data_IF_058089431540
#
_entry.id   IF_058089431540
#
_cell.length_a   1.000
_cell.length_b   1.000
_cell.length_c   1.000
_cell.angle_alpha   90.00
_cell.angle_beta   90.00
_cell.angle_gamma   90.00
#
_symmetry.space_group_name_H-M   'P 1'
#
loop_
_entity.id
_entity.type
_entity.pdbx_description
1 polymer ?
#
# COMPACT_ATOMS: atom_id res chain seq x y z
N UNK A 1 41.04 16.82 31.34
CA UNK A 1 40.52 16.01 30.46
C UNK A 1 39.69 16.63 30.08
N UNK A 2 39.94 16.20 29.05
CA UNK A 2 39.29 16.78 27.75
C UNK A 2 37.47 16.97 27.82
N UNK A 3 36.97 17.91 27.89
CA UNK A 3 35.33 18.02 28.25
C UNK A 3 34.54 18.53 26.81
N UNK A 4 35.45 18.03 25.54
CA UNK A 4 34.73 18.09 24.23
C UNK A 4 34.55 16.82 23.49
N UNK A 5 35.07 15.69 24.03
CA UNK A 5 35.05 14.10 23.72
C UNK A 5 34.17 13.87 24.20
N UNK A 6 33.02 14.24 24.94
CA UNK A 6 32.22 13.64 25.91
C UNK A 6 30.88 14.42 25.54
N UNK A 7 30.85 15.69 24.77
CA UNK A 7 29.82 15.81 24.29
C UNK A 7 29.48 15.05 22.95
N UNK A 8 30.72 14.74 21.73
CA UNK A 8 30.74 14.04 20.77
C UNK A 8 29.69 12.55 20.55
N UNK A 9 30.40 11.92 21.71
CA UNK A 9 30.20 10.86 22.70
C UNK A 9 28.77 10.86 23.37
N UNK A 10 28.32 11.78 23.97
CA UNK A 10 26.74 11.80 24.29
C UNK A 10 25.74 12.22 22.74
N UNK A 11 26.49 12.97 22.63
CA UNK A 11 25.63 13.30 20.78
C UNK A 11 25.49 11.51 20.26
N UNK A 12 26.38 10.73 19.86
CA UNK A 12 26.32 9.69 19.15
C UNK A 12 25.60 8.58 19.94
N UNK A 13 25.64 8.52 20.97
CA UNK A 13 24.92 7.32 21.82
C UNK A 13 23.26 8.37 21.33
N UNK A 14 23.10 9.66 21.85
CA UNK A 14 21.88 9.64 21.13
C UNK A 14 21.54 9.89 20.33
N UNK A 15 22.00 9.59 19.09
CA UNK A 15 21.93 9.21 17.94
C UNK A 15 21.55 7.75 17.71
N UNK A 16 22.45 6.91 17.91
CA UNK A 16 22.21 5.29 18.09
C UNK A 16 21.02 4.92 18.61
N UNK A 17 20.48 5.61 19.67
CA UNK A 17 19.17 5.44 20.47
C UNK A 17 18.17 5.80 20.17
N UNK A 18 18.31 6.53 18.75
CA UNK A 18 16.90 7.11 18.25
C UNK A 18 17.16 6.59 17.23
N UNK A 19 18.47 6.16 16.69
CA UNK A 19 17.87 5.12 15.53
C UNK A 19 18.02 4.02 16.05
N UNK A 20 17.85 3.57 17.09
CA UNK A 20 17.26 2.07 17.87
C UNK A 20 15.92 2.37 17.99
N UNK A 21 15.20 3.37 18.45
CA UNK A 21 14.24 3.78 18.89
C UNK A 21 13.26 3.77 17.40
N UNK A 22 13.49 4.28 16.37
CA UNK A 22 12.77 3.87 14.79
C UNK A 22 12.95 2.04 14.38
N UNK A 23 13.88 1.38 15.27
CA UNK A 23 13.36 -0.02 14.51
C UNK A 23 12.26 -0.54 14.92
N UNK A 24 11.30 -1.74 14.41
CA UNK A 24 10.13 -2.02 14.71
C UNK A 24 9.92 -2.95 16.13
N UNK A 25 9.73 -2.65 17.10
CA UNK A 25 9.42 -3.20 18.42
C UNK A 25 8.54 -4.48 17.90
N UNK A 26 7.58 -4.61 17.27
CA UNK A 26 6.91 -5.38 16.23
C UNK A 26 7.00 -5.48 15.01
N UNK A 27 8.00 -6.24 14.38
CA UNK A 27 7.91 -6.43 12.89
C UNK A 27 6.40 -6.90 12.48
N UNK A 28 5.75 -7.70 12.50
CA UNK A 28 4.72 -8.39 11.92
C UNK A 28 3.82 -8.06 12.97
N UNK A 29 2.37 -8.42 12.52
CA UNK A 29 1.17 -7.99 13.19
C UNK A 29 -0.07 -9.09 12.83
N UNK A 30 -0.12 -10.08 13.19
CA UNK A 30 -1.35 -10.93 12.72
C UNK A 30 -2.67 -11.22 13.78
N UNK A 31 -3.42 -10.35 13.49
CA UNK A 31 -4.14 -9.76 13.58
C UNK A 31 -5.87 -10.52 12.82
N UNK A 32 -6.93 -10.40 13.50
CA UNK A 32 -8.06 -11.27 12.63
C UNK A 32 -7.93 -10.63 11.48
N UNK A 33 -7.93 -8.64 11.50
CA UNK A 33 -7.80 -8.29 9.91
C UNK A 33 -6.90 -8.86 8.87
N UNK A 34 -5.26 -9.07 9.59
CA UNK A 34 -4.95 -9.66 8.84
C UNK A 34 -4.82 -10.68 8.23
N UNK A 35 -5.06 -11.77 8.87
CA UNK A 35 -5.26 -12.72 8.38
C UNK A 35 -6.81 -13.14 8.05
N UNK A 36 -7.40 -11.99 7.44
CA UNK A 36 -8.27 -12.18 7.00
C UNK A 36 -7.54 -11.71 5.23
N UNK A 37 -6.95 -10.78 5.19
CA UNK A 37 -6.38 -10.50 3.95
C UNK A 37 -5.35 -11.45 3.56
N UNK A 38 -4.64 -12.27 4.05
CA UNK A 38 -4.01 -13.21 4.01
C UNK A 38 -4.77 -13.71 3.48
N UNK A 39 -5.50 -14.37 3.79
CA UNK A 39 -6.60 -15.20 3.53
C UNK A 39 -7.08 -15.08 1.88
N UNK A 40 -7.56 -13.55 1.91
CA UNK A 40 -7.90 -13.67 0.20
C UNK A 40 -6.75 -13.44 -0.33
N UNK A 41 -5.45 -13.32 -0.37
CA UNK A 41 -4.47 -13.25 -1.15
C UNK A 41 -4.20 -14.01 -1.72
N UNK A 42 -4.43 -15.30 -0.78
CA UNK A 42 -4.11 -16.66 -0.88
C UNK A 42 -4.66 -17.52 -1.82
N UNK A 43 -6.56 -17.11 -1.52
CA UNK A 43 -7.64 -17.71 -2.57
C UNK A 43 -7.29 -17.24 -3.77
N UNK A 44 -6.86 -16.27 -3.98
CA UNK A 44 -7.04 -15.26 -5.23
C UNK A 44 -5.84 -15.95 -6.14
N UNK A 45 -4.60 -15.74 -5.43
CA UNK A 45 -3.32 -15.73 -6.09
C UNK A 45 -2.72 -17.04 -5.88
N UNK A 46 -3.29 -18.11 -5.87
CA UNK A 46 -2.88 -19.35 -5.93
C UNK A 46 -3.65 -19.97 -7.36
N UNK A 47 -5.06 -20.01 -7.57
CA UNK A 47 -5.31 -20.44 -9.09
C UNK A 47 -4.71 -19.19 -10.00
N UNK A 48 -4.46 -17.91 -9.83
CA UNK A 48 -3.95 -17.03 -11.10
C UNK A 48 -2.28 -17.66 -10.88
N UNK A 49 -1.78 -18.44 -9.98
CA UNK A 49 -0.20 -18.59 -10.91
C UNK A 49 -0.20 -19.79 -10.81
N UNK A 50 -1.12 -20.61 -10.26
CA UNK A 50 -1.57 -22.06 -11.21
C UNK A 50 -1.98 -21.91 -13.24
N UNK A 51 -3.09 -21.14 -13.19
CA UNK A 51 -3.22 -20.78 -14.29
C UNK A 51 -1.90 -20.20 -15.25
N UNK A 52 -1.29 -19.33 -14.50
CA UNK A 52 -0.16 -18.43 -15.68
C UNK A 52 1.03 -20.04 -15.68
N UNK A 53 0.96 -21.11 -15.64
CA UNK A 53 1.74 -21.82 -15.85
C UNK A 53 1.30 -22.37 -17.24
N UNK A 54 0.13 -22.60 -17.93
CA UNK A 54 -0.43 -22.50 -19.07
C UNK A 54 -0.09 -21.78 -19.89
N UNK A 55 -0.54 -20.48 -19.08
CA UNK A 55 -1.16 -19.37 -20.04
C UNK A 55 -0.10 -17.98 -21.02
N UNK A 56 1.04 -18.76 -19.76
CA UNK A 56 2.26 -18.14 -20.94
C UNK A 56 3.31 -19.00 -21.67
N UNK A 57 2.86 -20.42 -21.56
CA UNK A 57 3.49 -21.52 -22.62
C UNK A 57 2.76 -21.08 -23.92
N UNK A 58 3.96 -21.19 -24.89
CA UNK A 58 3.58 -20.69 -26.18
C UNK A 58 3.34 -19.26 -26.72
N UNK A 59 3.64 -18.60 -25.72
CA UNK A 59 3.40 -17.03 -25.87
C UNK A 59 4.68 -16.42 -25.97
N UNK A 60 5.30 -16.84 -24.88
CA UNK A 60 6.57 -15.73 -24.40
C UNK A 60 7.58 -17.02 -24.38
N UNK A 61 9.18 -16.56 -24.66
CA UNK A 61 10.64 -17.14 -24.47
C UNK A 61 10.65 -17.88 -23.00
N UNK A 62 11.25 -18.86 -22.75
CA UNK A 62 11.10 -19.48 -21.05
C UNK A 62 11.79 -18.33 -20.49
N UNK A 63 12.77 -17.40 -20.50
CA UNK A 63 13.26 -16.36 -19.95
C UNK A 63 12.74 -15.28 -19.52
N UNK A 64 11.40 -14.86 -20.27
CA UNK A 64 10.34 -13.79 -20.01
C UNK A 64 9.55 -14.24 -18.92
N UNK A 65 8.86 -15.63 -19.03
CA UNK A 65 8.29 -16.51 -18.83
C UNK A 65 8.65 -16.80 -17.45
N UNK A 66 10.25 -16.91 -17.09
CA UNK A 66 10.94 -17.06 -15.50
C UNK A 66 10.64 -15.82 -15.22
N UNK A 67 11.12 -14.73 -15.73
CA UNK A 67 10.96 -13.18 -14.97
C UNK A 67 9.03 -13.12 -14.08
N UNK A 68 7.89 -13.05 -15.28
CA UNK A 68 7.05 -13.48 -15.32
C UNK A 68 6.47 -14.01 -13.55
N UNK A 69 7.11 -14.98 -13.61
CA UNK A 69 6.81 -16.07 -11.93
C UNK A 69 7.64 -14.94 -10.95
N UNK A 70 8.76 -14.59 -11.25
CA UNK A 70 9.62 -14.37 -10.19
C UNK A 70 8.88 -13.11 -9.83
N UNK A 71 8.65 -12.13 -10.77
CA UNK A 71 8.29 -11.23 -10.36
C UNK A 71 6.32 -11.35 -9.73
N UNK A 72 5.41 -12.45 -9.78
CA UNK A 72 4.64 -12.92 -9.45
C UNK A 72 4.80 -13.20 -7.90
N UNK A 73 5.50 -13.69 -8.15
CA UNK A 73 5.86 -14.23 -6.78
C UNK A 73 6.17 -13.30 -5.84
N UNK A 74 7.05 -11.75 -5.96
CA UNK A 74 7.65 -10.82 -5.32
C UNK A 74 6.38 -10.52 -4.58
N UNK A 75 5.57 -10.31 -6.11
CA UNK A 75 4.03 -9.42 -6.01
C UNK A 75 3.14 -9.71 -4.93
N UNK A 76 2.76 -11.00 -4.96
CA UNK A 76 2.10 -12.12 -3.75
C UNK A 76 2.82 -11.63 -2.60
N UNK A 77 3.63 -11.71 -2.42
CA UNK A 77 4.69 -11.57 -1.33
C UNK A 77 4.34 -10.40 -0.68
N UNK A 78 4.52 -9.08 -1.16
CA UNK A 78 4.73 -7.98 -0.92
C UNK A 78 3.53 -6.82 -0.46
N UNK A 79 2.23 -8.02 -1.29
CA UNK A 79 0.95 -7.63 -0.96
C UNK A 79 0.42 -8.64 0.47
N UNK A 80 1.03 -9.80 1.18
CA UNK A 80 0.67 -10.18 2.27
C UNK A 80 2.08 -9.72 3.45
N UNK A 81 3.07 -8.97 2.94
CA UNK A 81 3.44 -7.86 3.60
C UNK A 81 3.01 -6.55 4.09
N UNK A 82 2.19 -6.24 2.87
CA UNK A 82 1.68 -4.68 3.49
C UNK A 82 0.36 -5.25 4.32
N UNK A 83 -0.18 -6.21 4.43
CA UNK A 83 -1.18 -6.67 4.88
C UNK A 83 -0.53 -7.26 6.61
N UNK A 84 0.21 -7.92 6.89
CA UNK A 84 1.02 -8.65 8.14
C UNK A 84 2.14 -7.91 8.96
N UNK A 85 2.67 -6.89 8.38
CA UNK A 85 3.23 -5.67 8.84
C UNK A 85 2.78 -4.69 9.99
N UNK A 86 3.78 -4.69 10.98
CA UNK A 86 2.91 -4.15 12.40
C UNK A 86 4.31 -2.34 12.21
N UNK A 87 4.39 -2.19 11.67
CA UNK A 87 5.31 -0.77 11.49
C UNK A 87 5.10 0.16 10.13
N UNK A 88 5.18 1.47 10.38
CA UNK A 88 4.55 2.17 8.82
C UNK A 88 5.71 1.88 7.88
N UNK A 89 6.95 2.32 7.87
CA UNK A 89 8.23 2.32 7.63
C UNK A 89 8.61 0.52 6.38
N UNK A 90 8.37 -0.19 7.64
CA UNK A 90 8.17 -1.21 6.40
C UNK A 90 7.08 -1.52 5.89
N UNK A 91 5.49 -0.77 6.46
CA UNK A 91 4.43 -0.88 5.40
C UNK A 91 4.38 -0.22 4.16
N UNK A 92 5.17 1.04 4.02
CA UNK A 92 5.48 1.75 2.82
C UNK A 92 6.13 0.93 2.28
N UNK A 93 7.63 0.79 2.57
CA UNK A 93 8.62 -0.26 1.73
C UNK A 93 7.83 -1.58 0.82
N UNK A 94 6.94 -2.03 1.46
CA UNK A 94 6.15 -3.51 0.89
C UNK A 94 4.98 -2.86 0.13
N UNK A 95 4.79 -1.70 -0.05
CA UNK A 95 3.34 -1.05 -0.72
C UNK A 95 4.39 -0.55 -1.99
N UNK A 96 5.86 0.49 -2.05
CA UNK A 96 6.33 0.42 -3.12
C UNK A 96 6.50 -0.62 -4.06
N UNK A 97 7.65 -1.31 -3.28
CA UNK A 97 7.55 -2.69 -3.88
C UNK A 97 6.45 -3.58 -4.43
N UNK A 98 5.04 -3.59 -3.83
CA UNK A 98 4.07 -4.22 -4.36
C UNK A 98 3.74 -3.17 -5.87
N UNK A 99 4.02 -1.48 -5.41
CA UNK A 99 3.67 -0.88 -6.86
C UNK A 99 4.52 -0.74 -7.94
N UNK A 100 6.23 -1.32 -7.61
CA UNK A 100 7.07 -1.08 -8.93
C UNK A 100 6.68 -2.50 -9.50
N UNK A 101 6.74 -3.83 -8.40
CA UNK A 101 6.74 -4.95 -9.09
C UNK A 101 5.45 -5.21 -10.49
N UNK A 102 4.01 -4.59 -9.80
CA UNK A 102 3.07 -4.32 -10.56
C UNK A 102 2.82 -3.72 -12.06
N UNK A 103 4.05 -2.52 -11.90
CA UNK A 103 4.09 -1.68 -12.72
C UNK A 103 4.85 -2.90 -13.76
N UNK A 104 6.02 -3.55 -13.32
CA UNK A 104 6.95 -4.12 -14.45
C UNK A 104 6.01 -5.28 -14.92
N UNK A 105 4.81 -5.37 -13.98
CA UNK A 105 3.67 -6.82 -14.80
C UNK A 105 2.82 -6.06 -15.44
N UNK A 106 2.59 -4.99 -15.35
CA UNK A 106 1.39 -4.15 -16.38
C UNK A 106 2.21 -3.84 -17.87
N UNK A 107 3.77 -3.45 -18.03
CA UNK A 107 4.50 -3.48 -19.36
C UNK A 107 5.11 -4.50 -19.24
N UNK A 108 4.58 -5.53 -18.91
CA UNK A 108 5.30 -6.73 -19.16
C UNK A 108 5.62 -7.22 -20.83
N UNK A 109 4.70 -6.85 -21.82
CA UNK A 109 4.76 -6.82 -22.72
C UNK A 109 4.98 -5.30 -23.33
N UNK A 110 6.54 -4.70 -24.16
CA UNK A 110 7.00 -3.79 -24.12
C UNK A 110 6.88 -3.57 -25.47
N UNK A 111 6.54 -4.49 -26.24
CA UNK A 111 6.00 -4.29 -28.05
C UNK A 111 5.02 -3.32 -28.12
N UNK A 112 4.01 -3.23 -27.31
CA UNK A 112 2.79 -2.24 -27.45
C UNK A 112 3.54 -0.91 -26.48
N UNK A 113 3.38 0.15 -27.35
CA UNK A 113 2.92 1.31 -26.95
C UNK A 113 1.30 1.63 -25.65
N UNK A 114 0.92 1.15 -26.07
CA UNK A 114 -0.49 1.62 -24.94
C UNK A 114 0.11 0.61 -23.63
N UNK A 115 0.55 -0.13 -23.38
CA UNK A 115 1.21 -1.04 -22.11
C UNK A 115 1.90 -0.06 -21.76
N UNK A 116 3.06 0.97 -22.01
CA UNK A 116 3.99 1.58 -21.80
C UNK A 116 3.26 2.64 -21.02
N UNK A 117 2.44 2.94 -21.70
CA UNK A 117 1.45 4.71 -21.58
C UNK A 117 0.41 4.29 -20.19
N UNK A 118 0.34 3.40 -20.54
CA UNK A 118 -1.06 2.99 -19.07
C UNK A 118 -0.19 2.39 -18.11
N UNK A 119 1.08 1.55 -18.12
CA UNK A 119 2.06 1.85 -16.95
C UNK A 119 2.61 2.98 -16.37
N UNK A 120 2.60 4.22 -17.33
CA UNK A 120 3.39 5.36 -16.40
C UNK A 120 2.15 6.23 -16.15
N UNK A 121 1.10 5.97 -16.78
CA UNK A 121 -0.11 6.84 -15.76
C UNK A 121 -0.11 6.04 -14.76
N UNK A 122 -0.12 4.50 -14.57
CA UNK A 122 -0.63 3.73 -13.26
C UNK A 122 0.91 4.00 -12.32
N UNK A 123 1.97 3.96 -12.45
CA UNK A 123 2.96 4.35 -11.63
C UNK A 123 3.35 5.95 -10.91
N UNK A 124 2.79 7.17 -11.76
CA UNK A 124 2.50 8.21 -11.60
C UNK A 124 1.43 8.12 -10.75
N UNK A 125 0.44 8.25 -11.11
CA UNK A 125 -0.80 7.99 -9.87
C UNK A 125 -0.21 7.24 -8.24
N UNK A 126 0.19 6.10 -8.57
CA UNK A 126 0.38 5.47 -7.59
C UNK A 126 1.18 6.18 -6.23
N UNK A 127 2.36 6.59 -7.09
CA UNK A 127 3.59 7.58 -6.33
C UNK A 127 2.99 9.05 -5.89
N UNK A 128 1.89 9.35 -6.35
CA UNK A 128 1.10 10.82 -6.10
C UNK A 128 0.12 10.16 -4.68
N UNK A 129 -0.26 8.96 -4.71
CA UNK A 129 -0.82 8.24 -3.33
C UNK A 129 -0.20 8.15 -2.56
N UNK A 130 1.17 7.85 -2.69
CA UNK A 130 2.24 7.29 -1.71
C UNK A 130 2.90 8.89 -0.63
N UNK A 131 2.75 9.55 -1.90
CA UNK A 131 3.07 11.27 -1.13
C UNK A 131 2.07 11.09 -0.01
N UNK A 132 0.68 11.13 -0.68
CA UNK A 132 -0.25 11.81 0.70
C UNK A 132 -0.56 10.93 1.66
N UNK A 133 0.27 9.09 1.94
CA UNK A 133 0.39 8.35 2.96
C UNK A 133 1.46 8.80 3.60
N UNK A 134 2.51 9.48 3.07
CA UNK A 134 3.69 9.98 3.81
C UNK A 134 3.60 10.64 4.40
N UNK A 135 2.71 11.85 4.26
CA UNK A 135 1.83 13.11 4.83
C UNK A 135 1.20 12.84 5.81
N UNK A 136 0.15 11.64 5.73
CA UNK A 136 -0.39 11.27 6.93
C UNK A 136 0.28 10.66 7.81
N UNK A 137 1.54 9.96 7.99
CA UNK A 137 2.25 9.23 8.48
C UNK A 137 3.00 9.85 9.12
N UNK A 138 3.42 11.00 8.24
CA UNK A 138 4.30 12.03 9.06
C UNK A 138 3.55 12.64 10.20
N UNK A 139 2.22 13.04 10.15
CA UNK A 139 1.62 13.61 11.04
C UNK A 139 1.35 12.65 12.16
N UNK A 140 0.94 11.61 11.99
CA UNK A 140 1.08 10.69 12.87
C UNK A 140 2.27 10.32 13.84
N UNK A 141 3.43 10.68 13.40
CA UNK A 141 4.77 10.13 13.64
C UNK A 141 5.01 12.02 14.60
N UNK A 142 4.64 12.66 14.44
CA UNK A 142 4.41 14.42 15.19
C UNK A 142 4.33 13.54 16.85
N UNK A 143 3.13 13.03 16.94
CA UNK A 143 2.73 12.61 18.07
C UNK A 143 3.04 11.68 18.57
N UNK A 144 3.57 10.14 17.97
CA UNK A 144 3.59 8.75 18.19
C UNK A 144 5.04 9.11 18.73
N UNK A 145 5.94 9.63 18.23
CA UNK A 145 7.07 9.54 18.10
C UNK A 145 8.05 8.56 17.73
N UNK A 146 6.98 7.57 16.70
CA UNK A 146 7.26 5.77 16.78
C UNK A 146 6.40 5.60 15.17
N UNK A 147 7.03 4.54 14.38
CA UNK A 147 6.78 4.16 13.31
C UNK A 147 5.74 2.94 13.84
N UNK A 148 5.60 2.49 14.69
CA UNK A 148 4.81 1.42 15.58
C UNK A 148 3.20 1.44 15.44
N UNK A 149 2.25 0.86 15.05
CA UNK A 149 0.91 0.68 14.96
C UNK A 149 0.02 0.81 16.22
N UNK A 150 0.89 -0.05 17.05
CA UNK A 150 0.42 0.19 18.05
C UNK A 150 0.71 1.67 19.38
N UNK A 151 1.99 2.08 19.05
CA UNK A 151 2.27 3.17 19.77
C UNK A 151 1.83 4.32 19.38
N UNK A 152 1.42 4.14 17.70
CA UNK A 152 0.53 5.43 16.77
C UNK A 152 -1.02 5.43 17.13
N UNK A 153 -1.60 4.05 17.85
CA UNK A 153 -2.70 4.32 17.71
C UNK A 153 -2.81 4.60 19.72
N UNK A 154 -2.29 4.53 20.59
CA UNK A 154 -1.89 4.93 21.43
C UNK A 154 -2.26 6.53 21.73
N UNK A 155 -0.95 6.73 20.81
CA UNK A 155 -0.83 8.56 20.78
C UNK A 155 -1.70 9.18 20.11
N UNK A 156 -3.09 8.41 19.29
CA UNK A 156 -3.89 8.66 18.32
C UNK A 156 -4.89 9.60 19.19
N UNK A 157 -5.38 8.98 20.39
CA UNK A 157 -6.25 9.82 21.51
C UNK A 157 -5.74 11.46 21.67
N UNK A 158 -4.70 11.53 21.83
CA UNK A 158 -4.22 13.01 21.66
C UNK A 158 -4.45 14.26 20.83
N UNK A 159 -4.64 13.00 19.72
CA UNK A 159 -4.13 14.18 18.68
C UNK A 159 -5.87 14.77 18.11
N UNK A 160 -5.52 16.41 18.03
CA UNK A 160 -7.11 17.25 18.04
C UNK A 160 -7.75 16.60 17.09
N UNK A 161 -9.24 17.28 17.10
CA UNK A 161 -10.14 16.74 15.85
C UNK A 161 -9.98 17.24 14.84
N UNK A 162 -9.32 18.56 14.85
CA UNK A 162 -9.11 18.81 13.44
C UNK A 162 -7.67 18.04 12.65
N UNK A 163 -6.89 17.69 13.02
CA UNK A 163 -5.68 17.29 12.87
C UNK A 163 -6.17 15.92 12.63
N UNK A 164 -6.88 15.37 13.29
CA UNK A 164 -7.34 14.00 12.53
C UNK A 164 -8.43 14.29 11.11
N UNK A 165 -8.95 14.64 11.38
CA UNK A 165 -9.94 15.03 10.13
C UNK A 165 -8.47 15.16 9.04
N UNK A 166 -7.39 15.83 9.00
CA UNK A 166 -6.68 16.29 7.80
C UNK A 166 -6.43 14.91 7.21
N UNK A 167 -5.33 14.10 8.60
CA UNK A 167 -5.10 12.62 8.54
C UNK A 167 -6.20 11.92 7.82
N UNK A 168 -6.87 12.09 8.15
CA UNK A 168 -8.20 11.17 7.28
C UNK A 168 -8.41 11.54 6.17
N UNK A 169 -8.04 12.74 5.78
CA UNK A 169 -8.17 13.12 4.11
C UNK A 169 -7.07 12.34 3.37
N UNK A 170 -5.85 12.67 3.96
CA UNK A 170 -5.18 12.57 3.31
C UNK A 170 -4.71 10.82 2.93
N UNK A 171 -4.90 9.86 3.91
CA UNK A 171 -5.15 8.52 4.00
C UNK A 171 -6.01 8.19 2.78
N UNK A 172 -7.68 9.11 3.42
CA UNK A 172 -8.11 8.39 1.92
C UNK A 172 -7.69 8.78 0.22
N UNK A 173 -7.29 9.89 0.19
CA UNK A 173 -6.96 10.20 -0.96
C UNK A 173 -5.83 9.30 -1.38
N UNK A 174 -4.96 9.14 -0.49
CA UNK A 174 -3.77 7.95 -0.71
C UNK A 174 -4.12 7.04 -0.90
N UNK A 175 -4.61 6.03 -0.28
CA UNK A 175 -5.36 4.82 -0.18
C UNK A 175 -6.11 4.76 -1.69
N UNK A 176 -7.23 5.96 -1.74
CA UNK A 176 -8.15 6.21 -2.54
C UNK A 176 -7.46 6.15 -4.13
N UNK A 177 -6.38 5.90 -3.84
CA UNK A 177 -5.74 6.36 -5.26
C UNK A 177 -5.70 4.84 -5.56
N UNK A 178 -5.05 3.97 -4.76
CA UNK A 178 -5.12 2.97 -5.45
C UNK A 178 -5.73 2.14 -5.22
N UNK A 179 -6.71 2.68 -4.84
CA UNK A 179 -7.88 1.13 -4.65
C UNK A 179 -9.14 2.14 -5.81
N UNK A 180 -8.56 2.50 -6.54
CA UNK A 180 -9.27 2.87 -8.00
C UNK A 180 -10.79 3.60 -7.29
N UNK A 181 -10.95 4.93 -6.12
CA UNK A 181 -12.08 5.56 -5.81
C UNK A 181 -11.96 6.80 -7.03
N UNK A 182 -13.24 7.04 -7.46
CA UNK A 182 -13.88 7.89 -8.21
C UNK A 182 -13.46 8.71 -7.54
N UNK A 183 -12.57 10.81 -7.73
CA UNK A 183 -12.26 10.27 -9.40
C UNK A 183 -10.43 9.88 -9.49
N UNK A 184 -10.06 9.33 -8.58
CA UNK A 184 -8.54 8.71 -8.57
C UNK A 184 -8.55 7.58 -9.14
N UNK A 185 -8.88 6.75 -9.52
CA UNK A 185 -9.39 5.87 -10.51
C UNK A 185 -9.09 5.73 -11.61
N UNK A 186 -8.55 6.63 -12.58
CA UNK A 186 -8.29 6.95 -13.84
C UNK A 186 -7.04 6.08 -14.46
N UNK A 187 -6.29 5.80 -13.51
CA UNK A 187 -5.24 4.51 -14.23
C UNK A 187 -5.82 3.35 -14.14
N UNK A 188 -7.19 2.80 -13.52
CA UNK A 188 -7.64 1.55 -13.30
C UNK A 188 -8.04 1.04 -14.84
N UNK A 189 -8.33 1.72 -15.75
CA UNK A 189 -9.57 1.10 -17.04
C UNK A 189 -8.24 0.78 -18.05
N UNK A 190 -7.23 1.81 -18.26
CA UNK A 190 -5.89 1.72 -19.12
C UNK A 190 -4.66 0.77 -18.32
N UNK A 191 -4.57 0.22 -17.56
CA UNK A 191 -3.47 -0.70 -16.76
C UNK A 191 -4.11 -2.03 -16.63
N UNK A 192 -5.73 -2.41 -16.55
CA UNK A 192 -6.49 -3.61 -16.47
C UNK A 192 -6.23 -4.29 -17.87
N UNK A 193 -6.53 -4.12 -18.91
CA UNK A 193 -6.43 -4.15 -20.32
C UNK A 193 -5.24 -4.47 -20.38
N UNK A 194 -4.13 -4.14 -19.72
CA UNK A 194 -2.97 -3.90 -20.51
C UNK A 194 -2.03 -5.32 -19.63
N UNK A 195 -2.18 -4.91 -18.35
CA UNK A 195 -1.79 -6.75 -17.47
C UNK A 195 -1.89 -7.87 -18.64
N UNK A 196 -1.07 -9.33 -18.49
CA UNK A 196 -1.64 -10.24 -18.65
C UNK A 196 -2.37 -10.71 -17.42
N UNK A 197 -3.52 -11.45 -18.13
CA UNK A 197 -4.59 -12.43 -17.56
C UNK A 197 -4.62 -12.51 -16.12
N UNK A 198 -3.69 -13.08 -15.97
CA UNK A 198 -3.32 -13.76 -14.22
C UNK A 198 -2.56 -12.49 -13.30
N UNK A 199 -1.97 -11.54 -14.24
CA UNK A 199 -1.73 -10.51 -13.29
C UNK A 199 -2.95 -9.43 -13.18
N UNK A 200 -3.99 -9.09 -13.78
CA UNK A 200 -5.08 -8.48 -14.28
C UNK A 200 -5.84 -8.92 -12.96
N UNK A 201 -6.12 -10.07 -12.85
CA UNK A 201 -6.96 -11.04 -12.10
C UNK A 201 -6.46 -11.00 -10.48
N UNK A 202 -4.80 -10.49 -10.33
CA UNK A 202 -4.53 -10.27 -8.63
C UNK A 202 -4.67 -9.40 -8.42
N UNK A 203 -4.39 -7.99 -9.67
CA UNK A 203 -4.47 -6.44 -9.25
C UNK A 203 -5.93 -6.13 -9.06
N UNK A 204 -7.29 -6.66 -9.75
CA UNK A 204 -8.32 -6.71 -9.34
C UNK A 204 -8.83 -7.31 -8.49
N UNK A 205 -8.58 -8.33 -7.76
CA UNK A 205 -9.21 -9.07 -6.85
C UNK A 205 -8.32 -9.15 -5.98
N UNK A 206 -7.11 -8.74 -5.17
CA UNK A 206 -6.51 -8.45 -4.02
C UNK A 206 -5.33 -7.05 -4.18
N UNK A 207 -4.90 -7.00 -4.98
CA UNK A 207 -4.35 -5.18 -5.36
C UNK A 207 -4.78 -4.15 -4.75
N UNK A 208 -6.15 -3.67 -5.21
CA UNK A 208 -6.82 -2.88 -4.61
C UNK A 208 -7.59 -2.68 -3.40
N UNK A 209 -7.72 -4.55 -2.90
CA UNK A 209 -8.25 -4.76 -2.01
C UNK A 209 -7.32 -4.41 -0.55
N UNK A 210 -6.04 -4.41 -1.16
CA UNK A 210 -5.05 -4.53 0.32
C UNK A 210 -4.77 -2.50 0.33
N UNK A 211 -5.21 -1.98 -0.27
CA UNK A 211 -5.97 -0.01 -0.09
C UNK A 211 -6.99 -0.18 0.73
N UNK A 212 -8.01 -1.13 0.76
CA UNK A 212 -9.14 -0.81 1.76
C UNK A 212 -9.10 -1.64 3.13
N UNK A 213 -7.80 -2.73 2.77
CA UNK A 213 -7.05 -2.69 4.17
C UNK A 213 -6.53 -1.95 4.56
N UNK A 214 -5.90 -0.62 4.01
CA UNK A 214 -5.20 0.36 4.88
C UNK A 214 -6.16 1.33 4.99
N UNK A 215 -6.97 1.44 4.81
CA UNK A 215 -8.11 2.52 5.12
C UNK A 215 -9.22 1.71 6.54
N UNK A 216 -9.15 0.89 6.63
CA UNK A 216 -9.65 0.21 8.03
C UNK A 216 -8.70 -0.37 8.75
N UNK A 217 -7.41 -0.43 8.33
CA UNK A 217 -6.23 -0.13 9.35
C UNK A 217 -6.29 1.54 9.95
N UNK A 218 -5.43 2.22 9.13
CA UNK A 218 -5.69 3.41 9.81
C UNK A 218 -6.27 4.60 9.85
N UNK A 219 -7.69 4.22 9.80
CA UNK A 219 -8.60 4.85 9.88
C UNK A 219 -9.55 4.32 11.06
N UNK A 220 -9.72 3.39 10.83
CA UNK A 220 -10.80 2.66 12.33
C UNK A 220 -9.59 2.50 13.37
N UNK A 221 -9.03 1.26 12.92
CA UNK A 221 -8.49 0.81 13.94
C UNK A 221 -7.24 1.98 14.87
N UNK A 222 -6.45 2.34 13.82
CA UNK A 222 -5.38 3.70 14.55
C UNK A 222 -5.61 5.06 14.85
N UNK A 223 -6.20 5.50 14.11
CA UNK A 223 -6.81 7.17 14.34
C UNK A 223 -7.92 7.09 15.00
N UNK A 224 -9.00 5.65 15.01
CA UNK A 224 -9.96 5.83 15.80
C UNK A 224 -11.41 6.45 15.04
N UNK A 225 -12.56 5.98 14.83
CA UNK A 225 -13.64 6.85 14.38
C UNK A 225 -14.07 8.18 14.81
N UNK A 226 -13.41 9.60 14.64
CA UNK A 226 -14.21 10.58 15.63
C UNK A 226 -14.98 11.62 14.98
N UNK A 227 -15.74 11.33 14.39
CA UNK A 227 -16.92 11.98 13.51
C UNK A 227 -17.74 11.24 12.52
N UNK A 228 -18.94 11.28 12.12
CA UNK A 228 -19.89 10.75 11.78
C UNK A 228 -19.66 11.19 9.82
N UNK A 229 -18.95 12.33 9.89
CA UNK A 229 -18.96 12.85 8.27
C UNK A 229 -17.67 12.01 7.33
N UNK A 230 -17.01 11.21 8.48
CA UNK A 230 -15.92 10.57 7.85
C UNK A 230 -16.43 9.22 6.96
N UNK A 231 -17.51 8.56 7.83
CA UNK A 231 -18.83 7.43 7.44
C UNK A 231 -19.27 8.03 6.27
N UNK A 232 -19.79 9.14 6.39
CA UNK A 232 -20.47 10.07 5.03
C UNK A 232 -19.99 10.08 3.91
N UNK A 233 -18.63 10.67 3.93
CA UNK A 233 -18.05 10.78 2.68
C UNK A 233 -16.98 9.65 1.92
N UNK A 234 -17.14 8.28 2.91
CA UNK A 234 -16.33 7.18 1.95
C UNK A 234 -17.83 6.32 1.22
N UNK A 235 -18.90 6.60 1.80
CA UNK A 235 -20.19 6.28 1.32
C UNK A 235 -21.09 6.81 0.18
N UNK A 236 -20.63 8.26 0.20
CA UNK A 236 -20.47 9.04 -0.93
C UNK A 236 -19.70 8.49 -2.56
N UNK A 237 -18.23 8.84 -1.79
CA UNK A 237 -17.23 8.37 -2.56
C UNK A 237 -17.59 7.13 -3.25
N UNK A 238 -17.85 6.09 -2.68
CA UNK A 238 -18.15 4.25 -2.97
C UNK A 238 -19.15 4.40 -3.74
N UNK A 239 -20.45 5.16 -3.71
CA UNK A 239 -21.48 5.54 -4.06
C UNK A 239 -21.60 5.71 -5.56
N UNK A 240 -21.06 7.00 -5.66
CA UNK A 240 -20.05 7.43 -7.05
C UNK A 240 -19.56 6.67 -7.89
N UNK A 241 -18.52 6.10 -7.09
CA UNK A 241 -17.41 5.12 -7.48
C UNK A 241 -18.31 3.43 -8.37
N UNK A 242 -19.88 3.03 -7.65
CA UNK A 242 -20.18 2.52 -8.26
C UNK A 242 -20.85 2.65 -8.94
N UNK A 243 -21.41 4.10 -9.48
CA UNK A 243 -22.17 4.20 -10.33
C UNK A 243 -21.61 4.74 -11.78
N UNK A 244 -20.61 5.19 -11.43
CA UNK A 244 -19.21 5.48 -12.66
C UNK A 244 -18.45 4.25 -13.21
N UNK A 245 -18.48 3.29 -12.29
CA UNK A 245 -18.37 1.87 -12.65
C UNK A 245 -18.68 0.78 -13.26
N UNK A 246 -20.38 1.08 -13.28
CA UNK A 246 -21.24 0.57 -14.03
C UNK A 246 -21.62 1.00 -15.12
N UNK A 247 -21.69 2.06 -16.19
CA UNK A 247 -21.62 2.93 -16.58
C UNK A 247 -20.32 2.81 -17.80
N UNK A 248 -18.69 2.72 -16.77
CA UNK A 248 -18.09 2.64 -17.75
C UNK A 248 -18.19 1.12 -18.37
#
# INVERSE_FOLDING_TARGET
VDISTDKGFFLFIGLVQQMLDLLPKQLFLFDPLSLFFLLVIFIISLPSAIYSLGYLKGEYPFSKILLSWLLLVVFILSMAAVVSVGNVLIFLVAWEIMSLVSYFLVVFDTTHEKSIQAGTLYIIMTHIGTAFLIAAFMMLYQYSKSFDFLTMKNAAVAIPAQTKNIIFILLLVGFGTKAGIVPLHIWLPYAHPQAPSHISSIMSGVMIKTAIYGIIRFVMFILGVNSSWWGVSVLILAMISCLVGVIY
#
